data_IF_935385786467
#
_entry.id   IF_935385786467
#
_cell.length_a   1.000
_cell.length_b   1.000
_cell.length_c   1.000
_cell.angle_alpha   90.00
_cell.angle_beta   90.00
_cell.angle_gamma   90.00
#
_symmetry.space_group_name_H-M   'P 1'
#
loop_
_entity.id
_entity.type
_entity.pdbx_description
1 polymer ?
#
# COMPACT_ATOMS: atom_id res chain seq x y z
N UNK A 1 -2.27 -2.11 43.69
CA UNK A 1 -2.94 -1.48 42.49
C UNK A 1 -1.83 -0.91 41.84
N UNK A 2 -1.66 -1.13 40.40
CA UNK A 2 -0.94 -1.11 39.71
C UNK A 2 -0.79 0.39 39.31
N UNK A 3 0.53 1.29 39.67
CA UNK A 3 0.97 2.31 39.41
C UNK A 3 0.73 3.15 38.73
N UNK A 4 0.92 2.10 37.51
CA UNK A 4 0.92 2.30 36.01
C UNK A 4 -0.85 2.81 35.50
N UNK A 5 -1.58 1.88 35.94
CA UNK A 5 -3.08 1.75 35.44
C UNK A 5 -3.72 3.17 36.60
N UNK A 6 -3.33 3.29 37.43
CA UNK A 6 -3.40 5.01 38.19
C UNK A 6 -3.27 6.12 37.37
N UNK A 7 -2.00 6.36 36.87
CA UNK A 7 -1.49 7.16 36.00
C UNK A 7 -2.33 7.18 34.44
N UNK A 8 -2.75 6.03 33.83
CA UNK A 8 -3.23 6.23 32.73
C UNK A 8 -4.63 7.08 33.19
N UNK A 9 -4.91 6.04 34.10
CA UNK A 9 -6.69 6.96 34.58
C UNK A 9 -6.97 7.96 35.10
N UNK A 10 -5.40 8.44 35.44
CA UNK A 10 -5.46 9.97 35.80
C UNK A 10 -5.74 11.59 34.50
N UNK A 11 -5.06 10.48 33.81
CA UNK A 11 -4.20 11.07 32.03
C UNK A 11 -6.11 11.35 31.66
N UNK A 12 -6.85 10.58 31.61
CA UNK A 12 -8.06 11.15 31.18
C UNK A 12 -8.42 10.66 29.80
N UNK A 13 -6.60 10.20 29.33
CA UNK A 13 -6.74 9.57 27.74
C UNK A 13 -7.06 8.08 27.63
N UNK A 14 -8.47 8.41 26.60
CA UNK A 14 -8.98 6.60 26.55
C UNK A 14 -8.41 5.98 25.73
N UNK A 15 -7.08 6.15 25.41
CA UNK A 15 -6.35 5.32 24.38
C UNK A 15 -4.49 5.21 25.16
N UNK A 16 -4.65 5.94 26.63
CA UNK A 16 -3.56 5.48 27.51
C UNK A 16 -3.86 3.65 27.09
N UNK A 17 -2.63 2.54 27.16
CA UNK A 17 -2.37 1.69 27.21
C UNK A 17 -1.10 1.58 28.12
N UNK A 18 -1.17 0.22 28.72
CA UNK A 18 0.58 -0.11 28.81
C UNK A 18 0.88 -1.39 28.04
N UNK A 19 2.30 -1.82 27.64
CA UNK A 19 2.83 -2.19 26.38
C UNK A 19 2.22 -3.44 26.72
N UNK A 20 2.56 -4.49 27.52
CA UNK A 20 2.11 -5.61 27.51
C UNK A 20 0.22 -6.02 27.56
N UNK A 21 -0.27 -4.75 27.41
CA UNK A 21 -1.91 -4.77 26.95
C UNK A 21 -1.94 -4.60 25.62
N UNK A 22 -0.86 -4.45 25.08
CA UNK A 22 -1.09 -3.96 23.54
C UNK A 22 -1.47 -2.45 23.51
N UNK A 23 -0.74 -1.83 22.49
CA UNK A 23 -0.59 -0.43 21.83
C UNK A 23 -1.98 -0.39 20.97
N UNK A 24 -3.03 0.52 21.32
CA UNK A 24 -4.12 0.68 20.71
C UNK A 24 -4.01 1.41 19.73
N UNK A 25 -4.05 1.14 18.13
CA UNK A 25 -4.11 2.55 17.02
C UNK A 25 -2.48 2.21 16.46
N UNK A 26 -1.28 1.83 17.47
CA UNK A 26 -0.41 2.01 17.07
C UNK A 26 0.43 0.71 16.89
N UNK A 27 -0.10 -0.64 17.25
CA UNK A 27 0.18 -1.94 16.75
C UNK A 27 -0.80 -2.09 15.61
N UNK A 28 -0.31 -3.02 14.78
CA UNK A 28 -1.03 -3.66 13.55
C UNK A 28 -1.98 -4.49 14.32
N UNK A 29 -3.11 -3.68 13.77
CA UNK A 29 -4.25 -5.31 14.53
C UNK A 29 -5.01 -6.42 13.36
N UNK A 30 -4.18 -6.03 11.96
CA UNK A 30 -4.80 -6.60 11.11
C UNK A 30 -4.20 -6.71 10.02
N UNK A 31 -3.88 -7.10 8.85
CA UNK A 31 -3.52 -6.79 7.37
C UNK A 31 -4.69 -7.08 6.32
N UNK A 32 -4.53 -6.74 5.03
CA UNK A 32 -5.34 -6.83 3.87
C UNK A 32 -4.52 -7.38 2.56
N UNK A 33 -4.92 -8.31 2.25
CA UNK A 33 -4.34 -9.24 0.91
C UNK A 33 -4.25 -8.08 -0.08
N UNK A 34 -3.50 -7.92 -0.80
CA UNK A 34 -3.00 -7.30 -1.78
C UNK A 34 -3.01 -7.97 -2.84
N UNK A 35 -3.17 -9.04 -2.95
CA UNK A 35 -3.84 -10.28 -4.26
C UNK A 35 -2.30 -10.66 -5.33
N UNK A 36 -1.04 -10.40 -4.32
CA UNK A 36 0.04 -10.89 -4.27
C UNK A 36 1.08 -11.61 -3.21
N UNK A 37 1.58 -12.32 -3.31
CA UNK A 37 2.49 -13.23 -2.24
C UNK A 37 3.45 -12.14 -2.09
N UNK A 38 3.86 -12.60 -2.78
CA UNK A 38 5.66 -11.39 -2.70
C UNK A 38 5.67 -9.79 -2.24
N UNK A 39 4.15 -9.25 -2.77
CA UNK A 39 3.98 -8.33 -2.66
C UNK A 39 3.31 -8.09 -1.28
N UNK A 40 3.01 -9.06 -0.73
CA UNK A 40 2.44 -9.30 0.46
C UNK A 40 3.50 -9.17 1.64
N UNK A 41 4.87 -10.17 1.44
CA UNK A 41 5.86 -10.23 2.01
C UNK A 41 6.85 -8.80 2.12
N UNK A 42 6.82 -8.03 1.03
CA UNK A 42 7.80 -6.78 0.88
C UNK A 42 6.69 -5.48 2.08
N UNK A 43 5.31 -5.68 2.06
CA UNK A 43 4.89 -4.49 2.94
C UNK A 43 4.88 -5.30 4.50
N UNK A 44 4.46 -6.26 4.75
CA UNK A 44 4.62 -6.94 6.03
C UNK A 44 5.42 -8.36 6.41
N UNK A 45 6.28 -8.65 5.79
CA UNK A 45 7.07 -9.62 5.98
C UNK A 45 6.95 -11.02 5.96
N UNK A 46 5.61 -11.40 5.31
CA UNK A 46 4.54 -12.49 5.51
C UNK A 46 3.82 -12.62 4.06
N UNK A 47 3.84 -13.80 3.41
CA UNK A 47 3.36 -14.15 2.00
C UNK A 47 1.63 -13.42 2.38
N UNK A 48 1.42 -14.18 3.95
CA UNK A 48 -0.24 -14.27 3.98
C UNK A 48 -0.63 -12.73 3.87
N UNK A 49 -0.10 -11.89 5.22
CA UNK A 49 -0.33 -10.50 5.41
C UNK A 49 -0.81 -9.67 4.40
N UNK A 50 0.01 -8.61 4.45
CA UNK A 50 0.33 -7.36 3.22
C UNK A 50 -0.32 -6.22 3.98
N UNK A 51 -1.05 -5.40 3.41
CA UNK A 51 -1.31 -3.63 3.62
C UNK A 51 -1.75 -4.18 5.12
N UNK A 52 -1.03 -3.31 6.08
CA UNK A 52 -1.79 -2.77 7.51
C UNK A 52 -2.63 -2.27 7.43
N UNK A 53 -3.70 -2.45 8.42
CA UNK A 53 -5.28 -1.96 8.52
C UNK A 53 -5.33 -0.48 9.01
N UNK A 54 -4.49 -0.25 9.53
CA UNK A 54 -4.53 0.98 10.72
C UNK A 54 -3.27 1.85 10.05
N UNK A 55 -2.64 2.20 9.23
CA UNK A 55 -1.43 2.56 8.96
C UNK A 55 -1.90 3.19 7.58
N UNK A 56 -0.74 3.97 6.95
CA UNK A 56 -0.95 4.75 5.32
C UNK A 56 0.44 4.21 4.88
N UNK A 57 0.25 3.84 3.97
CA UNK A 57 0.77 2.82 2.59
C UNK A 57 0.99 3.98 1.36
N UNK A 58 1.83 4.24 0.98
CA UNK A 58 2.34 4.99 -0.37
C UNK A 58 2.98 4.15 -1.62
N UNK A 59 2.22 3.82 -2.45
CA UNK A 59 3.00 3.44 -4.02
C UNK A 59 3.08 5.13 -4.60
N UNK A 60 4.68 4.98 -5.26
CA UNK A 60 4.86 6.01 -5.90
C UNK A 60 5.94 5.54 -6.91
N UNK A 61 5.77 6.45 -8.09
CA UNK A 61 6.00 6.47 -9.18
C UNK A 61 5.59 7.19 -10.07
N UNK A 62 6.50 7.14 -11.50
CA UNK A 62 6.41 7.74 -12.64
C UNK A 62 4.78 7.62 -13.17
N UNK A 63 4.40 8.43 -14.33
CA UNK A 63 2.83 8.25 -14.67
C UNK A 63 3.11 7.21 -15.66
N UNK A 64 1.58 6.79 -15.56
CA UNK A 64 1.31 5.30 -15.77
C UNK A 64 2.31 3.89 -15.91
N UNK A 65 2.91 4.28 -14.38
CA UNK A 65 3.33 2.74 -14.28
C UNK A 65 2.30 1.69 -13.42
N UNK A 66 0.74 2.23 -13.87
CA UNK A 66 0.08 1.38 -13.24
C UNK A 66 -0.71 1.11 -11.77
N UNK A 67 0.01 2.49 -11.40
CA UNK A 67 -0.66 3.20 -9.44
C UNK A 67 -1.86 3.05 -9.62
N UNK A 68 -2.67 3.58 -9.77
CA UNK A 68 -4.09 2.93 -10.18
C UNK A 68 -5.20 2.18 -9.96
N UNK A 69 -4.28 1.13 -10.99
CA UNK A 69 -4.68 -0.57 -11.07
C UNK A 69 -4.38 -1.46 -10.29
N UNK A 70 -3.24 -0.71 -9.57
CA UNK A 70 -2.53 -1.29 -8.65
C UNK A 70 -3.52 -1.37 -7.44
N UNK A 71 -3.66 0.05 -6.95
CA UNK A 71 -4.89 0.71 -6.05
C UNK A 71 -6.03 -0.12 -6.00
N UNK A 72 -6.66 -0.41 -7.33
CA UNK A 72 -8.04 -0.49 -7.50
C UNK A 72 -7.86 -2.23 -7.16
N UNK A 73 -7.15 -2.95 -7.65
CA UNK A 73 -6.33 -4.70 -7.19
C UNK A 73 -6.47 -4.67 -5.44
N UNK A 74 -6.20 -3.96 -4.52
CA UNK A 74 -5.97 -4.05 -3.67
C UNK A 74 -7.32 -3.25 -2.72
N UNK A 75 -8.29 -3.00 -3.62
CA UNK A 75 -9.50 -2.50 -2.92
C UNK A 75 -10.27 -3.67 -3.05
N UNK A 76 -10.14 -4.39 -4.50
CA UNK A 76 -11.38 -5.48 -4.80
C UNK A 76 -10.65 -6.56 -3.61
N UNK A 77 -9.51 -7.00 -3.33
CA UNK A 77 -9.29 -7.91 -2.09
C UNK A 77 -9.81 -7.39 -0.67
N UNK A 78 -9.85 -5.90 -0.33
CA UNK A 78 -9.91 -5.22 0.69
C UNK A 78 -11.78 -5.75 0.70
N UNK A 79 -12.31 -5.34 -0.14
CA UNK A 79 -13.67 -5.48 -0.34
C UNK A 79 -14.50 -7.21 -0.35
N UNK A 80 -13.36 -7.87 -0.56
CA UNK A 80 -13.47 -9.66 -0.94
C UNK A 80 -13.50 -9.79 0.70
N UNK A 81 -12.08 -9.68 1.12
CA UNK A 81 -12.14 -10.01 2.52
C UNK A 81 -13.36 -9.03 4.15
N UNK A 82 -14.09 -8.34 3.49
CA UNK A 82 -15.17 -7.44 4.23
C UNK A 82 -16.45 -6.84 3.50
N UNK A 83 -17.36 -7.97 3.35
CA UNK A 83 -18.69 -7.85 2.99
C UNK A 83 -19.11 -7.17 3.51
N UNK A 84 -19.45 -6.16 4.47
CA UNK A 84 -19.93 -4.76 5.09
C UNK A 84 -19.04 -3.86 4.98
N UNK A 85 -17.67 -4.14 4.12
CA UNK A 85 -16.45 -2.83 3.66
C UNK A 85 -17.57 -2.06 3.11
N UNK A 86 -16.52 -0.53 3.13
CA UNK A 86 -16.74 0.43 2.31
C UNK A 86 -15.31 1.06 2.04
N UNK A 87 -15.42 1.59 0.56
CA UNK A 87 -14.10 2.49 0.10
C UNK A 87 -14.72 3.97 -0.07
N UNK A 88 -13.69 5.07 0.44
CA UNK A 88 -14.00 5.91 0.11
C UNK A 88 -12.37 6.72 -0.83
N UNK A 89 -12.59 6.74 -2.27
CA UNK A 89 -11.73 7.28 -2.70
C UNK A 89 -11.25 8.43 -3.30
N UNK A 90 -10.52 8.89 -2.97
CA UNK A 90 -10.26 10.39 -3.39
C UNK A 90 -9.29 10.83 -4.54
N UNK A 91 -10.42 11.23 -5.45
CA UNK A 91 -9.41 11.35 -6.95
C UNK A 91 -9.33 12.74 -7.43
N UNK A 92 -7.99 12.91 -8.12
CA UNK A 92 -7.00 13.92 -7.80
C UNK A 92 -6.82 14.76 -9.20
N UNK A 93 -7.29 12.94 -10.34
CA UNK A 93 -6.79 13.26 -11.49
C UNK A 93 -8.54 13.01 -11.99
N UNK A 94 -9.28 12.75 -11.29
CA UNK A 94 -11.07 12.35 -12.61
C UNK A 94 -10.23 10.96 -13.67
N UNK A 95 -9.62 10.48 -12.98
CA UNK A 95 -8.99 9.38 -13.89
C UNK A 95 -9.92 8.18 -13.85
N UNK A 96 -10.18 7.75 -12.77
CA UNK A 96 -10.84 6.50 -12.47
C UNK A 96 -12.31 6.51 -12.99
N UNK A 97 -13.03 5.21 -13.65
CA UNK A 97 -14.16 4.99 -14.00
C UNK A 97 -15.04 3.90 -13.60
N UNK A 98 -16.41 3.98 -13.67
CA UNK A 98 -16.95 2.70 -13.18
C UNK A 98 -16.10 1.62 -13.51
N UNK A 99 -16.55 1.59 -14.93
CA UNK A 99 -15.70 -0.14 -15.40
C UNK A 99 -14.41 -0.48 -14.77
N UNK A 100 -13.81 0.62 -14.69
CA UNK A 100 -12.14 0.32 -13.97
C UNK A 100 -12.51 -0.78 -12.75
N UNK A 101 -13.66 -0.74 -11.47
CA UNK A 101 -14.10 -1.12 -10.73
C UNK A 101 -14.61 -2.39 -10.69
N UNK A 102 -15.71 -2.51 -12.08
CA UNK A 102 -16.92 -3.43 -12.03
C UNK A 102 -15.87 -4.40 -12.67
N UNK A 103 -15.01 -4.10 -13.64
CA UNK A 103 -13.74 -5.30 -14.59
C UNK A 103 -13.04 -5.90 -13.29
N UNK A 104 -12.87 -5.62 -12.11
CA UNK A 104 -12.04 -5.99 -11.21
C UNK A 104 -13.01 -6.59 -10.37
N UNK A 105 -14.52 -6.95 -10.38
CA UNK A 105 -15.21 -7.49 -9.86
C UNK A 105 -15.76 -6.75 -8.43
N UNK A 106 -15.17 -5.51 -8.18
CA UNK A 106 -15.72 -4.93 -7.39
C UNK A 106 -17.22 -4.13 -7.48
N UNK A 107 -17.84 -4.29 -6.44
CA UNK A 107 -19.53 -3.97 -6.44
C UNK A 107 -19.30 -2.56 -6.33
N UNK A 108 -19.94 -1.34 -7.25
CA UNK A 108 -19.93 0.28 -7.06
C UNK A 108 -20.65 0.23 -5.98
N UNK A 109 -21.38 0.17 -5.44
CA UNK A 109 -22.62 0.45 -4.23
C UNK A 109 -21.46 0.49 -3.39
N UNK A 110 -20.15 0.04 -2.95
CA UNK A 110 -19.62 -0.09 -1.90
C UNK A 110 -18.50 1.18 -1.86
N UNK A 111 -18.46 1.57 -3.00
CA UNK A 111 -17.35 2.68 -3.22
C UNK A 111 -17.56 4.11 -3.19
N UNK A 112 -17.36 5.28 -2.56
CA UNK A 112 -17.58 6.86 -2.77
C UNK A 112 -16.89 6.99 -3.36
N UNK A 113 -16.53 7.74 -4.58
CA UNK A 113 -15.56 8.52 -5.25
C UNK A 113 -15.79 10.30 -4.74
N UNK A 114 -15.09 10.54 -4.44
CA UNK A 114 -14.91 11.82 -4.15
C UNK A 114 -13.32 12.93 -4.87
N UNK A 115 -14.04 13.70 -6.01
CA UNK A 115 -13.40 14.39 -6.60
C UNK A 115 -12.51 15.64 -5.67
N UNK A 116 -11.12 15.77 -5.74
CA UNK A 116 -10.67 16.74 -4.44
C UNK A 116 -9.67 17.30 -5.38
N UNK A 117 -9.45 18.70 -4.98
CA UNK A 117 -8.22 19.99 -5.79
C UNK A 117 -7.08 20.23 -5.00
N UNK A 118 -7.45 20.63 -3.61
CA UNK A 118 -6.49 20.85 -2.58
C UNK A 118 -6.23 20.00 -1.56
N UNK A 119 -5.12 19.88 -1.21
CA UNK A 119 -4.63 19.09 0.32
C UNK A 119 -5.50 19.88 1.32
N UNK A 120 -5.99 20.88 1.34
CA UNK A 120 -7.14 21.39 2.62
C UNK A 120 -8.48 20.61 2.45
N UNK A 121 -9.35 20.51 1.01
CA UNK A 121 -10.06 20.18 1.07
C UNK A 121 -10.31 18.72 1.31
N UNK A 122 -9.51 17.68 0.48
CA UNK A 122 -9.10 16.55 0.97
C UNK A 122 -9.11 16.57 2.15
N UNK A 123 -8.22 17.24 3.36
CA UNK A 123 -7.96 17.42 4.40
C UNK A 123 -9.62 17.62 5.84
N UNK A 124 -10.27 18.28 4.88
CA UNK A 124 -11.45 18.84 5.50
C UNK A 124 -12.19 17.35 5.55
N UNK A 125 -12.73 16.77 4.45
CA UNK A 125 -13.74 15.82 4.36
C UNK A 125 -12.95 14.77 5.12
N UNK A 126 -12.14 14.30 5.14
CA UNK A 126 -11.11 13.11 5.33
C UNK A 126 -11.66 13.45 6.81
N UNK A 127 -11.22 14.03 7.75
CA UNK A 127 -11.57 14.25 9.24
C UNK A 127 -12.99 14.45 9.47
N UNK A 128 -13.37 14.81 8.55
CA UNK A 128 -15.25 14.90 8.72
C UNK A 128 -15.98 13.65 9.47
N UNK A 129 -15.12 12.84 8.53
CA UNK A 129 -15.24 11.55 7.86
C UNK A 129 -14.65 10.78 9.02
N UNK A 130 -13.70 10.84 9.19
CA UNK A 130 -12.78 10.12 10.41
C UNK A 130 -13.45 10.13 11.67
N UNK A 131 -13.60 11.38 12.12
CA UNK A 131 -14.18 11.76 13.12
C UNK A 131 -15.68 11.35 13.51
N UNK A 132 -16.49 11.21 12.66
CA UNK A 132 -17.55 10.64 12.80
C UNK A 132 -17.77 9.18 13.04
N UNK A 133 -16.64 8.15 12.16
CA UNK A 133 -16.15 7.21 12.67
C UNK A 133 -15.87 7.15 13.76
N UNK A 134 -14.95 8.26 14.32
CA UNK A 134 -14.53 7.45 16.15
C UNK A 134 -15.71 8.13 17.04
N UNK A 135 -16.40 8.51 16.39
CA UNK A 135 -17.84 8.94 17.44
C UNK A 135 -18.59 7.51 17.66
N UNK A 136 -18.60 6.67 16.47
CA UNK A 136 -19.34 5.41 16.78
C UNK A 136 -18.49 4.87 17.28
N UNK A 137 -19.46 3.72 18.28
CA UNK A 137 -18.88 2.54 19.04
C UNK A 137 -17.92 1.62 18.14
N UNK A 138 -16.89 1.34 18.76
CA UNK A 138 -16.34 0.42 18.03
C UNK A 138 -16.90 -1.01 17.34
N UNK A 139 -17.71 -1.30 18.29
CA UNK A 139 -18.76 -2.49 17.48
C UNK A 139 -19.40 -2.18 16.45
N UNK A 140 -19.95 -0.89 16.22
CA UNK A 140 -20.96 -0.96 15.32
C UNK A 140 -20.26 -0.28 14.16
N UNK A 141 -18.83 0.08 14.31
CA UNK A 141 -17.91 0.64 12.72
C UNK A 141 -17.83 -0.64 11.76
N UNK A 142 -18.00 -0.45 10.53
CA UNK A 142 -17.89 -0.78 9.84
C UNK A 142 -16.38 -0.99 9.20
N UNK A 143 -16.05 -2.08 8.72
CA UNK A 143 -14.69 -1.68 7.91
C UNK A 143 -14.69 -0.79 6.73
N UNK A 144 -13.65 0.12 6.48
CA UNK A 144 -13.59 0.97 5.62
C UNK A 144 -12.48 1.23 5.42
N UNK A 145 -12.12 1.14 4.13
CA UNK A 145 -10.39 1.99 3.44
C UNK A 145 -10.53 3.26 2.80
N UNK A 146 -9.25 4.16 2.50
CA UNK A 146 -9.00 5.19 2.28
C UNK A 146 -8.05 5.12 1.25
N UNK A 147 -8.60 5.39 -0.42
CA UNK A 147 -7.62 5.80 -0.89
C UNK A 147 -7.69 7.18 -1.56
N UNK A 148 -6.06 7.79 -2.28
CA UNK A 148 -6.08 8.41 -2.47
C UNK A 148 -5.22 8.39 -4.12
N UNK A 149 -6.00 8.96 -4.46
CA UNK A 149 -5.00 8.96 -6.08
C UNK A 149 -5.15 10.12 -7.02
N UNK A 150 -4.11 11.23 -6.71
CA UNK A 150 -2.90 10.80 -6.43
C UNK A 150 -2.40 12.13 -5.24
N UNK A 151 -1.46 12.10 -4.54
CA UNK A 151 -1.42 13.17 -3.72
C UNK A 151 -0.55 14.59 -4.50
N UNK A 152 0.36 13.62 -5.30
CA UNK A 152 1.11 14.41 -6.13
C UNK A 152 0.37 15.58 -6.99
N UNK A 153 -0.95 15.86 -7.19
CA UNK A 153 -1.80 16.02 -8.26
C UNK A 153 -2.61 17.43 -7.12
N UNK A 154 -2.54 16.70 -6.12
CA UNK A 154 -2.86 18.17 -5.05
C UNK A 154 -2.26 19.82 -5.28
N UNK A 155 -3.39 20.70 -5.15
CA UNK A 155 -2.62 21.81 -5.05
C UNK A 155 -3.04 22.34 -3.52
N UNK A 156 -2.61 23.76 -3.34
CA UNK A 156 -2.77 24.13 -1.88
C UNK A 156 -4.02 25.26 -2.39
N UNK A 157 -4.66 25.55 -1.30
CA UNK A 157 -5.81 26.31 -1.73
C UNK A 157 -5.38 28.05 -2.10
N UNK A 158 -3.87 28.41 -1.32
CA UNK A 158 -3.20 29.64 -2.00
C UNK A 158 -2.51 29.47 -3.73
N UNK A 159 -2.17 28.43 -3.47
CA UNK A 159 -1.90 28.05 -5.34
C UNK A 159 -3.20 28.24 -6.09
N UNK A 160 -3.89 27.57 -5.94
CA UNK A 160 -5.42 27.92 -6.84
C UNK A 160 -5.43 29.49 -7.08
N UNK A 161 -5.82 30.27 -5.42
CA UNK A 161 -5.91 31.62 -5.63
C UNK A 161 -5.15 32.24 -6.49
N UNK A 162 -3.74 31.94 -6.37
CA UNK A 162 -2.50 32.65 -7.30
C UNK A 162 -2.75 32.37 -8.19
N UNK A 163 -3.00 31.48 -9.12
CA UNK A 163 -3.08 31.18 -10.42
C UNK A 163 -4.43 31.52 -10.34
N UNK A 164 -5.99 31.99 -10.02
CA UNK A 164 -6.84 32.88 -10.46
C UNK A 164 -6.91 34.36 -10.50
N UNK A 165 -5.42 34.69 -9.89
CA UNK A 165 -5.40 36.08 -9.97
C UNK A 165 -3.97 36.15 -11.03
N UNK A 166 -3.52 35.32 -11.84
CA UNK A 166 -2.69 35.25 -13.14
C UNK A 166 -1.20 35.37 -12.32
N UNK A 167 -1.47 34.91 -11.14
CA UNK A 167 0.42 35.37 -10.02
C UNK A 167 0.92 33.51 -10.80
N UNK A 168 2.10 33.64 -11.08
CA UNK A 168 3.09 32.48 -11.41
C UNK A 168 3.91 32.23 -9.87
N UNK A 169 3.47 32.59 -8.75
CA UNK A 169 4.19 32.29 -7.48
C UNK A 169 4.36 30.97 -7.33
N UNK A 170 5.51 30.11 -7.13
CA UNK A 170 5.74 29.14 -6.54
C UNK A 170 4.76 29.07 -4.73
N UNK A 171 3.80 28.07 -4.51
CA UNK A 171 3.83 27.52 -3.08
C UNK A 171 4.87 27.15 -2.13
N UNK A 172 5.71 27.90 -1.82
CA UNK A 172 6.38 27.14 -0.15
C UNK A 172 6.29 26.48 0.72
N UNK A 173 4.44 27.00 0.92
CA UNK A 173 3.84 26.23 1.97
C UNK A 173 3.59 24.76 1.77
N UNK A 174 3.05 24.49 0.78
CA UNK A 174 2.82 23.14 0.25
C UNK A 174 3.48 21.65 0.88
N UNK A 175 4.89 22.00 1.37
CA UNK A 175 4.87 20.58 1.90
C UNK A 175 4.50 21.28 3.34
N UNK A 176 4.67 22.35 3.92
CA UNK A 176 3.88 22.15 5.27
C UNK A 176 2.55 22.04 5.95
N UNK A 177 1.66 22.23 4.46
CA UNK A 177 0.45 21.96 4.55
C UNK A 177 0.27 20.57 4.70
N UNK A 178 0.79 19.91 3.46
CA UNK A 178 0.97 18.47 3.40
C UNK A 178 1.12 18.05 4.77
N UNK A 179 2.27 18.18 5.56
CA UNK A 179 3.15 17.64 6.66
C UNK A 179 1.93 18.00 7.79
N UNK A 180 1.34 18.99 7.80
CA UNK A 180 0.49 19.06 8.96
C UNK A 180 -1.06 18.34 8.83
N UNK A 181 -1.12 18.17 7.26
CA UNK A 181 -2.39 16.97 7.17
C UNK A 181 -2.35 16.25 8.12
N UNK A 182 -0.66 15.54 7.14
CA UNK A 182 -0.22 13.78 7.53
C UNK A 182 -0.69 13.62 8.93
N UNK A 183 0.05 14.72 9.86
CA UNK A 183 0.19 14.65 11.20
C UNK A 183 -1.23 14.32 11.95
N UNK A 184 -1.89 15.35 11.29
CA UNK A 184 -3.39 14.71 12.49
C UNK A 184 -3.94 13.47 11.39
N UNK A 185 -3.85 13.13 10.39
CA UNK A 185 -4.81 12.29 10.03
C UNK A 185 -3.72 10.83 10.49
N UNK A 186 -2.77 10.56 10.65
CA UNK A 186 -2.04 9.48 11.09
C UNK A 186 -2.29 9.17 12.23
N UNK A 187 -2.60 9.75 13.18
CA UNK A 187 -3.24 9.39 14.62
C UNK A 187 -4.99 8.83 14.69
N UNK A 188 -5.37 9.68 13.94
CA UNK A 188 -6.56 9.47 13.78
C UNK A 188 -7.25 8.01 12.97
N UNK A 189 -6.68 7.81 11.95
CA UNK A 189 -6.54 6.23 11.56
C UNK A 189 -6.15 5.24 11.86
N UNK A 190 -5.03 5.39 12.56
CA UNK A 190 -4.62 4.30 13.71
C UNK A 190 -5.56 4.46 14.51
N UNK A 191 -5.84 4.87 15.26
CA UNK A 191 -7.41 4.92 16.01
C UNK A 191 -8.83 4.60 15.44
N UNK A 192 -8.94 4.79 14.51
CA UNK A 192 -10.10 4.30 13.74
C UNK A 192 -10.01 3.41 12.97
N UNK A 193 -8.62 2.67 13.02
CA UNK A 193 -8.46 1.07 12.62
C UNK A 193 -8.88 1.68 10.78
N UNK A 194 -8.53 2.31 10.11
CA UNK A 194 -8.71 2.75 9.03
C UNK A 194 -7.64 2.73 8.35
N UNK A 195 -7.16 1.67 7.29
CA UNK A 195 -5.83 1.82 6.30
C UNK A 195 -5.95 3.00 4.82
N UNK A 196 -4.96 3.62 5.16
CA UNK A 196 -4.69 4.39 4.03
C UNK A 196 -3.66 4.10 2.73
N UNK A 197 -4.59 3.65 1.61
CA UNK A 197 -3.69 3.49 0.20
C UNK A 197 -3.71 4.95 -0.22
N UNK A 198 -2.17 5.53 -0.41
CA UNK A 198 -2.01 6.44 -1.42
C UNK A 198 -1.41 6.70 -2.39
N UNK A 199 -1.35 6.81 -3.66
CA UNK A 199 -0.25 7.13 -4.90
C UNK A 199 0.25 8.38 -4.83
N UNK A 200 1.43 8.40 -5.44
CA UNK A 200 2.17 9.43 -5.42
C UNK A 200 3.11 9.50 -6.74
N UNK A 201 3.10 10.86 -7.21
CA UNK A 201 4.16 10.55 -8.36
C UNK A 201 5.79 10.93 -8.09
N UNK A 202 6.88 10.12 -8.59
CA UNK A 202 8.45 10.67 -8.48
C UNK A 202 8.45 11.47 -9.70
N UNK A 203 9.73 12.39 -9.10
CA UNK A 203 10.39 13.16 -10.26
C UNK A 203 11.98 12.94 -9.92
N UNK A 204 12.39 13.10 -11.28
CA UNK A 204 14.20 13.13 -11.40
C UNK A 204 14.52 14.43 -11.00
N UNK A 205 15.65 13.98 -10.14
CA UNK A 205 16.54 15.24 -9.59
C UNK A 205 17.28 16.11 -10.62
N UNK A 206 17.01 17.14 -11.53
CA UNK A 206 17.66 17.72 -12.26
C UNK A 206 18.77 18.51 -11.59
N UNK A 207 20.53 17.92 -12.29
CA UNK A 207 21.23 17.80 -11.79
C UNK A 207 21.65 17.27 -10.78
N UNK A 208 21.43 15.86 -10.63
CA UNK A 208 22.12 14.70 -9.83
C UNK A 208 23.41 14.68 -10.43
N UNK A 209 24.35 14.37 -9.99
CA UNK A 209 25.79 13.74 -10.82
C UNK A 209 25.14 11.76 -10.83
N UNK A 210 24.34 11.40 -10.29
CA UNK A 210 23.50 10.10 -10.13
C UNK A 210 22.23 9.92 -10.23
N UNK A 211 21.79 9.50 -11.31
CA UNK A 211 20.38 9.20 -11.36
C UNK A 211 19.28 9.45 -10.63
N UNK A 212 18.77 10.14 -9.68
CA UNK A 212 18.21 10.06 -8.26
C UNK A 212 16.75 10.55 -8.85
N UNK A 213 15.53 9.82 -7.94
CA UNK A 213 14.38 9.94 -7.85
C UNK A 213 13.58 10.67 -6.81
N UNK A 214 13.16 11.85 -6.48
CA UNK A 214 12.32 12.26 -5.00
C UNK A 214 10.67 12.07 -5.56
N UNK A 215 10.51 11.83 -3.91
CA UNK A 215 8.92 11.70 -3.99
C UNK A 215 8.26 13.16 -4.03
N UNK A 216 7.09 13.26 -5.11
CA UNK A 216 6.34 14.50 -4.64
C UNK A 216 5.82 14.57 -3.35
N UNK A 217 5.31 15.81 -2.98
CA UNK A 217 4.93 16.21 -1.44
C UNK A 217 6.05 16.20 -0.62
N UNK A 218 7.35 16.49 -1.13
CA UNK A 218 8.61 16.73 -0.14
C UNK A 218 8.40 15.90 1.20
N UNK A 219 9.14 16.15 2.05
CA UNK A 219 9.46 15.30 3.72
C UNK A 219 8.18 15.07 4.20
N UNK A 220 6.81 15.88 4.19
CA UNK A 220 5.60 15.57 4.77
C UNK A 220 5.28 14.02 4.58
N UNK A 221 4.93 13.35 3.80
CA UNK A 221 4.70 12.38 3.06
C UNK A 221 6.16 11.28 4.04
N UNK A 222 6.71 11.38 3.84
CA UNK A 222 8.41 10.45 4.14
C UNK A 222 8.02 10.04 5.55
N UNK A 223 7.47 11.04 6.45
CA UNK A 223 6.97 10.98 7.84
C UNK A 223 5.99 10.26 8.22
N UNK A 224 5.16 10.78 7.94
CA UNK A 224 3.01 10.36 7.69
C UNK A 224 3.08 9.04 6.97
N UNK A 225 3.65 8.59 6.06
CA UNK A 225 3.56 7.35 6.22
C UNK A 225 4.49 6.19 6.48
N UNK A 226 3.92 4.70 7.15
CA UNK A 226 4.28 3.71 7.51
C UNK A 226 5.41 2.81 7.02
N UNK A 227 4.97 3.19 5.22
CA UNK A 227 5.40 2.29 4.14
C UNK A 227 5.52 2.88 2.97
N UNK A 228 6.32 3.15 2.28
CA UNK A 228 6.63 4.15 0.70
C UNK A 228 7.55 2.29 -0.20
N UNK A 229 6.48 2.18 -1.07
CA UNK A 229 7.28 1.51 -2.32
C UNK A 229 7.23 1.84 -3.39
N UNK A 230 7.98 2.20 -3.69
CA UNK A 230 8.22 2.59 -5.11
C UNK A 230 8.18 1.91 -6.31
N UNK A 231 7.77 2.53 -7.48
CA UNK A 231 6.88 1.75 -8.40
C UNK A 231 8.00 1.57 -9.92
N UNK A 232 8.65 0.73 -10.72
CA UNK A 232 9.18 1.27 -12.04
C UNK A 232 8.67 0.04 -12.40
N UNK A 233 8.44 -0.02 -14.12
CA UNK A 233 7.78 -0.77 -14.58
C UNK A 233 8.83 -1.23 -16.01
N UNK A 234 8.50 -2.82 -16.52
CA UNK A 234 8.48 -2.89 -17.73
C UNK A 234 7.73 -3.54 -18.37
N UNK A 235 7.29 -3.69 -20.00
CA UNK A 235 6.54 -4.12 -21.04
C UNK A 235 6.64 -5.70 -20.13
N UNK A 236 5.78 -6.34 -20.18
CA UNK A 236 5.16 -7.93 -19.93
C UNK A 236 4.79 -7.97 -21.36
N UNK A 237 5.84 -8.69 -22.07
CA UNK A 237 5.32 -9.13 -23.27
C UNK A 237 5.34 -10.60 -23.84
N UNK A 238 4.06 -11.22 -24.67
CA UNK A 238 3.83 -12.65 -24.93
C UNK A 238 3.49 -12.69 -26.54
N UNK A 239 4.41 -13.70 -27.37
CA UNK A 239 4.70 -13.30 -28.26
C UNK A 239 4.39 -12.22 -29.28
N UNK A 240 5.51 -11.00 -28.79
CA UNK A 240 5.48 -10.55 -29.15
C UNK A 240 4.25 -9.11 -29.26
N UNK A 241 3.39 -9.34 -27.98
CA UNK A 241 2.14 -8.65 -27.73
C UNK A 241 1.90 -7.87 -26.31
N UNK A 242 1.67 -7.06 -25.91
CA UNK A 242 1.91 -6.44 -24.41
C UNK A 242 1.14 -6.84 -23.94
N UNK A 243 0.95 -7.31 -22.99
CA UNK A 243 -0.17 -8.11 -21.87
C UNK A 243 -0.75 -7.83 -20.62
N UNK A 244 1.29 -6.87 -20.56
CA UNK A 244 1.08 -6.06 -18.68
C UNK A 244 1.70 -5.63 -18.69
N UNK A 245 2.37 -5.25 -17.41
CA UNK A 245 3.95 -4.89 -17.23
C UNK A 245 4.16 -5.62 -16.11
N UNK A 246 5.48 -5.80 -15.86
CA UNK A 246 6.11 -6.25 -15.23
C UNK A 246 6.80 -5.39 -13.62
N UNK A 247 6.55 -4.86 -12.89
CA UNK A 247 6.44 -3.52 -11.73
C UNK A 247 7.40 -4.14 -10.98
N UNK A 248 8.67 -3.77 -11.27
CA UNK A 248 9.70 -3.47 -9.77
C UNK A 248 9.28 -2.92 -8.42
N UNK A 249 9.10 -3.14 -7.44
CA UNK A 249 8.51 -2.44 -6.23
C UNK A 249 9.86 -2.68 -5.30
N UNK A 250 10.42 -1.63 -5.32
CA UNK A 250 11.24 -1.45 -4.22
C UNK A 250 10.89 -0.43 -3.16
N UNK A 251 11.14 -1.28 -1.87
CA UNK A 251 10.67 -0.68 -0.59
C UNK A 251 11.70 0.29 -0.26
N UNK A 252 10.92 1.70 -0.30
CA UNK A 252 11.90 2.96 0.26
C UNK A 252 12.00 3.27 1.85
N UNK A 253 11.00 2.62 2.22
CA UNK A 253 10.83 3.12 3.50
C UNK A 253 9.72 2.29 4.37
N UNK A 254 9.85 1.63 5.53
CA UNK A 254 9.04 0.86 6.05
C UNK A 254 8.95 0.98 7.66
N UNK A 255 8.31 0.56 8.66
CA UNK A 255 8.89 0.58 9.76
C UNK A 255 7.77 -0.56 10.37
N UNK A 256 7.86 -1.92 9.77
CA UNK A 256 7.76 -3.10 9.41
C UNK A 256 8.72 -4.14 9.20
N UNK A 257 9.13 -3.87 7.69
CA UNK A 257 10.08 -4.59 7.14
C UNK A 257 11.31 -4.05 6.71
N UNK A 258 12.26 -4.78 7.21
CA UNK A 258 13.61 -4.04 6.47
C UNK A 258 13.48 -3.11 5.37
N UNK A 259 14.05 -2.03 5.16
CA UNK A 259 14.21 -1.23 4.00
C UNK A 259 15.02 -1.79 2.90
N UNK A 260 14.79 -1.38 1.63
CA UNK A 260 15.51 -1.57 0.56
C UNK A 260 15.31 -3.13 -0.03
N UNK A 261 14.65 -3.54 0.83
CA UNK A 261 14.21 -4.94 -0.40
C UNK A 261 13.44 -4.87 -1.62
N UNK A 262 13.35 -5.40 -2.84
CA UNK A 262 13.06 -5.31 -3.68
C UNK A 262 12.12 -6.50 -4.44
N UNK A 263 11.18 -6.94 -4.70
CA UNK A 263 9.91 -7.74 -4.97
C UNK A 263 9.47 -7.28 -6.45
N UNK A 264 9.31 -8.52 -7.84
CA UNK A 264 8.87 -7.70 -8.54
C UNK A 264 7.51 -8.88 -8.85
N UNK A 265 6.37 -7.67 -9.47
CA UNK A 265 4.64 -8.34 -9.64
C UNK A 265 4.65 -8.14 -10.90
N UNK A 266 3.62 -9.10 -11.70
CA UNK A 266 3.16 -8.98 -12.52
C UNK A 266 1.88 -8.22 -12.80
N UNK A 267 1.65 -7.31 -13.57
CA UNK A 267 -0.15 -6.72 -13.38
C UNK A 267 -0.52 -6.79 -14.71
N UNK A 268 -0.79 -7.42 -15.00
CA UNK A 268 -1.72 -8.13 -16.29
C UNK A 268 -3.04 -7.10 -16.83
N UNK A 269 -3.34 -6.41 -17.94
CA UNK A 269 -4.28 -5.81 -18.66
C UNK A 269 -5.27 -6.46 -18.14
N UNK A 270 -6.00 -7.59 -18.33
CA UNK A 270 -6.92 -8.36 -18.05
C UNK A 270 -7.37 -9.03 -16.84
N UNK A 271 -6.58 -9.97 -15.71
CA UNK A 271 -6.55 -9.93 -14.69
C UNK A 271 -6.15 -9.41 -13.91
N UNK A 272 -5.15 -8.54 -13.81
CA UNK A 272 -4.84 -7.39 -12.52
C UNK A 272 -3.59 -8.07 -12.26
N UNK A 273 -3.48 -8.16 -11.10
CA UNK A 273 -1.96 -8.51 -10.23
C UNK A 273 -2.03 -10.21 -10.14
N UNK A 274 -1.24 -10.70 -10.65
CA UNK A 274 -0.59 -12.17 -10.68
C UNK A 274 -0.42 -12.56 -8.99
N UNK A 275 -1.34 -13.48 -8.51
CA UNK A 275 -0.65 -13.68 -7.54
C UNK A 275 0.10 -14.82 -6.98
N UNK A 276 0.85 -15.31 -7.70
CA UNK A 276 1.74 -16.33 -7.80
C UNK A 276 3.19 -15.55 -8.23
N UNK A 277 3.37 -14.51 -9.27
CA UNK A 277 4.55 -14.33 -9.87
C UNK A 277 5.17 -13.37 -9.38
N UNK A 278 6.74 -13.86 -9.68
CA UNK A 278 8.45 -13.50 -8.59
C UNK A 278 8.14 -14.80 -7.36
N UNK A 279 7.30 -15.71 -7.09
CA UNK A 279 7.03 -16.32 -5.94
C UNK A 279 8.32 -17.62 -6.33
N UNK A 280 8.86 -17.90 -7.04
CA UNK A 280 9.68 -19.05 -7.72
C UNK A 280 11.07 -18.15 -7.41
N UNK A 281 11.30 -17.08 -7.75
CA UNK A 281 12.60 -16.29 -7.09
C UNK A 281 12.73 -15.69 -5.80
N UNK A 282 11.69 -15.71 -5.00
CA UNK A 282 11.62 -16.02 -3.69
C UNK A 282 11.17 -16.89 -2.73
N UNK A 283 11.28 -18.29 -3.33
CA UNK A 283 11.40 -19.48 -3.16
C UNK A 283 13.75 -19.88 -3.18
N UNK A 284 13.30 -19.78 -4.36
CA UNK A 284 15.18 -19.88 -4.80
C UNK A 284 15.80 -18.84 -3.43
N UNK A 285 15.54 -17.61 -3.04
CA UNK A 285 16.53 -16.44 -2.22
C UNK A 285 16.06 -17.38 -0.73
N UNK A 286 14.92 -17.24 -0.25
CA UNK A 286 14.96 -18.24 0.67
C UNK A 286 15.55 -19.60 0.85
N UNK A 287 16.07 -20.47 -0.21
CA UNK A 287 16.87 -21.68 -0.41
C UNK A 287 15.56 -23.00 0.26
N UNK A 288 14.36 -22.55 -0.53
CA UNK A 288 13.09 -23.36 -0.53
C UNK A 288 13.36 -24.45 -1.52
N UNK A 289 13.05 -23.75 -2.52
CA UNK A 289 13.94 -24.30 -3.81
C UNK A 289 15.46 -23.93 -4.36
N UNK A 290 15.79 -24.82 -5.13
CA UNK A 290 17.19 -25.02 -5.42
C UNK A 290 17.08 -24.67 -7.04
N UNK A 291 17.98 -23.88 -7.71
CA UNK A 291 18.75 -23.98 -8.85
C UNK A 291 19.45 -24.98 -9.39
N UNK A 292 19.39 -25.78 -10.47
CA UNK A 292 19.63 -27.24 -10.91
C UNK A 292 20.11 -27.40 -12.52
N UNK A 293 20.37 -26.28 -12.96
CA UNK A 293 20.79 -26.26 -13.98
C UNK A 293 19.57 -25.37 -14.45
N UNK A 294 18.97 -25.77 -15.65
CA UNK A 294 17.67 -25.31 -16.44
C UNK A 294 16.62 -25.88 -15.60
N UNK A 295 16.77 -26.31 -14.68
CA UNK A 295 15.58 -26.87 -14.09
C UNK A 295 15.60 -26.60 -12.25
N UNK A 296 14.28 -26.01 -11.99
CA UNK A 296 14.06 -26.22 -10.45
C UNK A 296 13.87 -27.00 -9.68
N UNK A 297 14.68 -27.49 -8.57
CA UNK A 297 14.49 -28.81 -7.65
C UNK A 297 13.99 -28.34 -6.26
N UNK A 298 12.70 -29.04 -6.21
CA UNK A 298 12.15 -28.90 -5.09
C UNK A 298 11.72 -29.54 -3.86
N UNK A 299 11.34 -29.57 -2.71
CA UNK A 299 11.85 -30.38 -1.54
C UNK A 299 11.42 -31.29 -1.57
N UNK A 300 11.07 -32.17 -2.29
CA UNK A 300 11.06 -33.65 -2.76
C UNK A 300 11.93 -34.23 -3.44
N UNK A 301 12.59 -33.46 -4.07
CA UNK A 301 13.73 -33.77 -5.27
C UNK A 301 13.52 -33.56 -6.49
N UNK A 302 12.17 -33.31 -6.76
CA UNK A 302 11.33 -33.30 -8.48
C UNK A 302 12.20 -32.22 -8.75
N UNK A 303 12.59 -32.68 -9.92
CA UNK A 303 13.04 -31.40 -10.45
C UNK A 303 12.25 -30.89 -11.82
N UNK A 304 11.71 -30.06 -12.04
CA UNK A 304 10.72 -28.83 -12.80
C UNK A 304 11.35 -28.01 -13.51
N UNK A 305 10.93 -27.38 -14.92
CA UNK A 305 11.22 -26.41 -15.14
C UNK A 305 10.49 -25.27 -15.24
N UNK A 306 11.22 -24.17 -14.58
CA UNK A 306 10.25 -23.02 -13.87
C UNK A 306 8.90 -22.33 -14.86
N UNK A 307 8.89 -22.66 -16.51
CA UNK A 307 7.75 -22.26 -16.84
C UNK A 307 6.68 -22.99 -16.63
N UNK A 308 7.09 -24.50 -16.32
CA UNK A 308 5.93 -25.14 -15.68
C UNK A 308 5.59 -24.73 -14.49
N UNK A 309 5.87 -24.14 -13.56
CA UNK A 309 5.75 -23.96 -12.25
C UNK A 309 4.97 -22.92 -12.28
N UNK A 310 5.13 -22.15 -13.30
CA UNK A 310 4.63 -20.47 -13.92
C UNK A 310 3.32 -20.90 -14.55
N UNK A 311 3.02 -21.85 -15.12
CA UNK A 311 1.81 -22.06 -15.96
C UNK A 311 0.97 -22.83 -15.06
N UNK A 312 1.21 -23.88 -13.81
CA UNK A 312 0.64 -24.23 -13.13
C UNK A 312 0.87 -24.21 -11.76
N UNK A 313 0.98 -23.03 -10.79
CA UNK A 313 1.28 -21.89 -9.71
C UNK A 313 0.86 -23.19 -8.28
N UNK A 314 -0.24 -23.33 -8.43
CA UNK A 314 -1.06 -24.20 -7.26
C UNK A 314 -0.85 -25.28 -7.09
N UNK A 315 -0.26 -26.47 -8.15
CA UNK A 315 0.29 -27.60 -7.73
C UNK A 315 1.76 -27.49 -7.29
N UNK A 316 2.22 -26.69 -7.62
CA UNK A 316 3.61 -26.56 -7.21
C UNK A 316 4.23 -25.86 -5.21
N UNK A 317 3.25 -24.76 -5.61
CA UNK A 317 3.31 -23.78 -4.14
C UNK A 317 2.37 -24.14 -3.54
N UNK A 318 2.23 -25.43 -3.22
CA UNK A 318 1.04 -25.88 -1.98
C UNK A 318 1.05 -25.05 -0.20
N UNK A 319 -0.20 -25.21 0.20
CA UNK A 319 0.22 -24.98 1.46
C UNK A 319 1.52 -24.84 2.49
N UNK A 320 1.54 -26.39 2.51
CA UNK A 320 2.83 -26.65 3.02
C UNK A 320 4.11 -25.31 2.78
N UNK A 321 3.94 -25.26 1.83
CA UNK A 321 5.63 -25.10 0.93
C UNK A 321 5.32 -23.34 0.79
N UNK A 322 4.34 -22.54 0.88
CA UNK A 322 3.75 -21.87 0.80
C UNK A 322 4.47 -21.07 2.42
N UNK A 323 3.89 -22.37 3.45
CA UNK A 323 4.19 -22.39 5.11
C UNK A 323 5.77 -21.81 5.13
N UNK A 324 6.54 -22.69 4.76
CA UNK A 324 8.09 -22.59 4.74
C UNK A 324 8.66 -21.33 4.13
N UNK A 325 7.86 -21.40 2.69
CA UNK A 325 8.78 -19.86 2.38
C UNK A 325 8.31 -18.98 3.35
N UNK A 326 7.17 -18.47 4.04
CA UNK A 326 6.71 -17.61 4.86
C UNK A 326 7.52 -17.77 5.65
N UNK A 327 7.55 -18.97 6.78
CA UNK A 327 8.70 -18.53 7.76
C UNK A 327 9.83 -18.02 7.44
N UNK A 328 10.69 -18.27 6.66
CA UNK A 328 12.15 -17.64 6.15
C UNK A 328 12.03 -15.98 5.46
N UNK A 329 10.26 -15.99 4.70
CA UNK A 329 10.83 -14.71 4.72
C UNK A 329 10.96 -13.72 6.01
N UNK A 330 9.34 -14.10 7.05
CA UNK A 330 9.69 -13.73 8.27
C UNK A 330 10.79 -13.52 8.98
N UNK A 331 11.74 -14.45 9.19
CA UNK A 331 12.94 -14.11 9.29
C UNK A 331 14.31 -13.23 8.39
N UNK A 332 13.75 -13.35 7.35
CA UNK A 332 14.76 -12.26 6.10
C UNK A 332 13.91 -10.90 6.10
N UNK A 333 12.77 -10.50 5.82
CA UNK A 333 12.25 -9.05 5.75
C UNK A 333 11.96 -8.18 6.93
N UNK A 334 11.19 -9.04 7.94
CA UNK A 334 10.86 -8.35 9.66
C UNK A 334 12.23 -7.95 10.46
N UNK A 335 12.48 -6.94 10.79
CA UNK A 335 13.03 -6.69 12.16
C UNK A 335 13.30 -7.46 13.09
N UNK A 336 13.95 -7.53 13.61
CA UNK A 336 14.52 -8.44 14.77
C UNK A 336 14.26 -8.04 15.70
#
# INVERSE_FOLDING_TARGET
MDFLKEMINASGNKYASKVDDGLDGADVSGYIDTGSYVFNALLSGSLFDGLPNNKITCLAGESATGKTYFSIGIVAQFLAANPEGVVLYFDTEQAVTSDMFTERGVDPKRIAVFPVETVEEFRHQCLTIVDKVLATDESERKPMMIVLDSLGMLSTAKEMNDVAEGKNTRDMTRAQVIKGTFRVLTLKLGKAKIPMLMTNHTYDVVGAYVPTKELGGGSGLKYAASTIVTLSKKKDKQDDEVVGNLITCKLYKSRLTKENKIVQVQLNFDSGLNRYYGLVDLALDCGIFKKNSTKIELPDGTKVFEKHINEEPQKYFTDEILKQIDEKVQEEFKYG
#
